data_IF_764304706452
#
_entry.id   IF_764304706452
#
_cell.length_a   1.000
_cell.length_b   1.000
_cell.length_c   1.000
_cell.angle_alpha   90.00
_cell.angle_beta   90.00
_cell.angle_gamma   90.00
#
_symmetry.space_group_name_H-M   'P 1'
#
loop_
_entity.id
_entity.type
_entity.pdbx_description
1 polymer ?
#
# COMPACT_ATOMS: atom_id res chain seq x y z
N UNK A 1 -2.34 -4.78 -53.31
CA UNK A 1 -1.84 -3.46 -52.15
C UNK A 1 -2.55 -3.63 -51.13
N UNK A 2 -3.21 -4.53 -49.93
CA UNK A 2 -3.66 -4.52 -48.72
C UNK A 2 -2.68 -5.26 -47.63
N UNK A 3 -1.35 -4.96 -47.41
CA UNK A 3 -0.35 -5.25 -46.07
C UNK A 3 -0.86 -4.45 -44.81
N UNK A 4 -1.12 -3.04 -45.82
CA UNK A 4 -1.40 -1.69 -44.66
C UNK A 4 -1.98 -1.60 -44.03
N UNK A 5 -3.74 -2.09 -44.14
CA UNK A 5 -4.30 -2.02 -43.21
C UNK A 5 -4.07 -3.73 -42.08
N UNK A 6 -3.89 -4.78 -42.44
CA UNK A 6 -3.57 -5.22 -41.02
C UNK A 6 -2.33 -5.83 -40.50
N UNK A 7 -1.35 -4.66 -40.92
CA UNK A 7 -0.98 -4.16 -40.02
C UNK A 7 -0.70 -2.99 -39.06
N UNK A 8 -1.92 -2.03 -39.69
CA UNK A 8 -2.34 -1.54 -38.39
C UNK A 8 -3.46 -1.57 -37.68
N UNK A 9 -4.29 -2.64 -38.16
CA UNK A 9 -5.25 -3.10 -37.10
C UNK A 9 -4.52 -4.08 -36.22
N UNK A 10 -3.12 -5.04 -36.26
CA UNK A 10 -2.16 -5.72 -35.25
C UNK A 10 -1.90 -4.47 -34.37
N UNK A 11 -1.25 -3.34 -35.03
CA UNK A 11 -0.52 -2.72 -34.32
C UNK A 11 -1.66 -2.02 -32.90
N UNK A 12 -2.85 -1.96 -33.31
CA UNK A 12 -4.05 -1.29 -33.02
C UNK A 12 -4.64 -1.86 -31.70
N UNK A 13 -4.55 -3.50 -32.02
CA UNK A 13 -4.63 -4.41 -31.05
C UNK A 13 -3.58 -4.82 -29.91
N UNK A 14 -2.48 -4.47 -30.07
CA UNK A 14 -1.32 -4.69 -29.43
C UNK A 14 -1.26 -3.41 -28.26
N UNK A 15 -1.50 -2.38 -28.72
CA UNK A 15 -1.64 -1.37 -27.91
C UNK A 15 -3.06 -1.45 -26.86
N UNK A 16 -4.09 -2.05 -27.58
CA UNK A 16 -5.59 -2.06 -26.97
C UNK A 16 -5.42 -3.73 -25.29
N UNK A 17 -4.32 -4.77 -25.75
CA UNK A 17 -3.82 -5.73 -24.50
C UNK A 17 -3.43 -4.91 -23.60
N UNK A 18 -2.22 -3.88 -23.73
CA UNK A 18 -1.13 -3.42 -23.08
C UNK A 18 -1.71 -2.57 -22.01
N UNK A 19 -2.65 -2.00 -21.93
CA UNK A 19 -3.75 -0.98 -20.83
C UNK A 19 -4.26 -1.68 -20.20
N UNK A 20 -4.03 -3.42 -20.14
CA UNK A 20 -4.86 -4.14 -18.74
C UNK A 20 -3.55 -4.17 -17.70
N UNK A 21 -2.73 -3.30 -17.53
CA UNK A 21 -1.92 -3.37 -16.19
C UNK A 21 -2.91 -2.41 -14.69
N UNK A 22 -3.34 -3.90 -14.49
CA UNK A 22 -3.93 -3.60 -12.77
C UNK A 22 -2.88 -3.10 -11.99
N UNK A 23 -2.94 -2.02 -11.45
CA UNK A 23 -2.10 -1.34 -10.53
C UNK A 23 -2.98 -1.97 -9.30
N UNK A 24 -2.07 -2.87 -8.84
CA UNK A 24 -1.94 -3.36 -7.36
C UNK A 24 -1.57 -2.52 -6.44
N UNK A 25 -2.40 -1.87 -6.10
CA UNK A 25 -1.99 -1.20 -4.48
C UNK A 25 -2.39 -2.20 -3.45
N UNK A 26 -0.34 -2.00 -3.45
CA UNK A 26 -0.53 -2.73 -1.83
C UNK A 26 -1.25 -1.99 -0.74
N UNK A 27 -1.85 -3.31 0.00
CA UNK A 27 -2.77 -3.43 0.63
C UNK A 27 -1.83 -2.71 2.09
N UNK A 28 -2.58 -1.71 2.67
CA UNK A 28 -2.32 -1.29 4.23
C UNK A 28 -2.97 -2.17 5.45
N UNK A 29 -2.66 -3.10 5.89
CA UNK A 29 -3.13 -3.52 7.18
C UNK A 29 -2.67 -2.70 8.19
N UNK A 30 -4.05 -2.58 8.93
CA UNK A 30 -3.71 -2.36 10.32
C UNK A 30 -3.61 -3.00 11.24
N UNK A 31 -2.97 -3.28 12.30
CA UNK A 31 -2.94 -4.20 13.54
C UNK A 31 -1.97 -3.05 14.41
N UNK A 32 -2.50 -3.50 15.82
CA UNK A 32 -2.25 -3.20 17.46
C UNK A 32 -0.64 -3.41 17.44
N UNK A 33 -0.26 -2.81 18.07
CA UNK A 33 1.28 -2.74 18.21
C UNK A 33 1.73 -3.64 19.37
N UNK A 34 2.74 -4.49 19.26
CA UNK A 34 2.91 -5.71 20.30
C UNK A 34 4.14 -5.28 21.23
N UNK A 35 5.30 -3.63 21.29
CA UNK A 35 6.07 -3.56 21.91
C UNK A 35 5.53 -1.99 22.53
N UNK A 36 4.64 -1.30 21.64
CA UNK A 36 3.48 -0.18 22.74
C UNK A 36 3.60 -0.30 23.89
N UNK A 37 3.64 0.10 24.78
CA UNK A 37 3.09 -0.02 26.99
C UNK A 37 2.66 1.33 26.75
N UNK A 38 1.72 1.19 27.38
CA UNK A 38 0.86 2.38 28.26
C UNK A 38 -0.12 2.85 27.37
N UNK A 39 -0.45 4.29 27.59
CA UNK A 39 -1.68 4.81 27.01
C UNK A 39 -1.53 5.75 25.85
N UNK A 40 -1.38 5.39 24.91
CA UNK A 40 -1.39 6.47 23.74
C UNK A 40 -1.94 7.62 23.51
N UNK A 41 -1.51 8.62 23.77
CA UNK A 41 -1.90 10.17 24.07
C UNK A 41 -0.94 10.97 22.76
N UNK A 42 -0.10 10.17 22.11
CA UNK A 42 0.84 10.71 21.24
C UNK A 42 0.97 10.15 20.17
N UNK A 43 0.82 10.65 18.67
CA UNK A 43 0.91 9.46 17.56
C UNK A 43 2.95 9.44 17.52
N UNK A 44 3.59 10.23 17.57
CA UNK A 44 4.84 10.44 17.46
C UNK A 44 5.47 9.49 18.22
N UNK A 45 4.65 8.78 18.98
CA UNK A 45 5.33 8.06 20.01
C UNK A 45 5.33 6.67 19.25
N UNK A 46 4.20 6.21 19.17
CA UNK A 46 3.37 5.45 18.53
C UNK A 46 4.38 5.30 17.17
N UNK A 47 4.25 6.24 16.54
CA UNK A 47 4.94 5.58 14.99
C UNK A 47 6.24 5.09 14.94
N UNK A 48 6.70 5.87 16.03
CA UNK A 48 8.63 5.35 16.34
C UNK A 48 8.89 4.36 16.46
N UNK A 49 8.06 3.60 17.60
CA UNK A 49 7.89 2.49 18.24
C UNK A 49 7.94 1.56 16.93
N UNK A 50 6.33 1.75 16.25
CA UNK A 50 5.87 0.77 14.58
C UNK A 50 6.97 1.28 13.78
N UNK A 51 7.73 1.90 13.48
CA UNK A 51 8.62 1.84 12.38
C UNK A 51 9.96 2.10 12.61
N UNK A 52 10.26 2.05 13.89
CA UNK A 52 12.10 1.73 14.49
C UNK A 52 11.88 0.49 15.14
N UNK A 53 10.90 0.00 15.91
CA UNK A 53 11.05 -1.39 16.72
C UNK A 53 10.76 -2.52 16.02
N UNK A 54 9.13 -2.15 15.98
CA UNK A 54 8.61 -3.59 15.00
C UNK A 54 9.05 -3.09 13.41
N UNK A 55 9.16 -2.45 13.16
CA UNK A 55 9.85 -2.42 11.41
C UNK A 55 8.51 -2.14 10.38
N UNK A 56 7.66 -1.37 10.89
CA UNK A 56 6.04 -1.29 9.87
C UNK A 56 6.38 -0.09 9.24
N UNK A 57 5.55 -0.05 8.70
CA UNK A 57 5.32 1.75 7.89
C UNK A 57 5.34 2.72 8.64
N UNK A 58 4.90 2.53 10.08
CA UNK A 58 4.05 3.37 10.71
C UNK A 58 3.32 2.96 11.58
N UNK A 59 2.14 4.05 12.14
CA UNK A 59 1.18 3.93 13.99
C UNK A 59 0.75 5.66 13.87
N UNK A 60 -0.56 5.42 14.49
CA UNK A 60 -1.23 6.27 15.20
C UNK A 60 -2.03 6.06 16.13
N UNK A 61 -2.14 6.96 17.43
CA UNK A 61 -3.06 6.49 18.49
C UNK A 61 -4.66 5.70 17.86
N UNK A 62 -5.47 5.16 18.31
CA UNK A 62 -6.79 5.40 18.27
C UNK A 62 -7.58 5.86 19.48
N UNK A 63 -9.04 6.16 19.33
CA UNK A 63 -9.61 6.81 20.41
C UNK A 63 -9.76 5.31 21.51
N UNK A 64 -9.21 4.43 21.57
CA UNK A 64 -8.94 3.55 22.56
C UNK A 64 -7.94 3.81 23.16
N UNK A 65 -7.16 4.60 23.24
CA UNK A 65 -5.62 4.82 23.74
C UNK A 65 -4.47 3.67 23.43
N UNK A 66 -4.47 3.09 22.43
CA UNK A 66 -4.11 1.91 21.60
C UNK A 66 -3.58 2.53 20.35
N UNK A 67 -2.11 1.96 20.36
CA UNK A 67 -1.23 2.18 19.43
C UNK A 67 -1.42 1.56 18.40
N UNK A 68 -1.82 1.74 16.93
CA UNK A 68 -1.98 0.96 15.88
C UNK A 68 -0.91 1.21 14.78
N UNK A 69 -0.28 0.30 14.33
CA UNK A 69 1.01 0.22 13.36
C UNK A 69 0.30 -0.37 11.92
N UNK A 70 0.83 0.32 10.99
CA UNK A 70 0.43 0.36 9.58
C UNK A 70 1.68 -0.55 9.37
N UNK A 71 1.29 -1.87 7.81
CA UNK A 71 2.27 -2.84 7.47
C UNK A 71 1.36 -3.33 6.32
N UNK A 72 2.38 -3.66 5.38
CA UNK A 72 2.34 -4.17 3.88
C UNK A 72 1.34 -5.27 4.23
N UNK A 73 0.49 -5.58 3.39
CA UNK A 73 -0.20 -6.96 3.05
C UNK A 73 -0.48 -7.09 1.78
#
# INVERSE_FOLDING_TARGET
MEKKPVALFFMLLVILAAQTMVQTEARICKAPSGQYHGACLYNTGCASVCKNVEGLLGGQCNGKFQCICSRNC
#
